data_IF_452081395773
#
_entry.id   IF_452081395773
#
_cell.length_a   1.000
_cell.length_b   1.000
_cell.length_c   1.000
_cell.angle_alpha   90.00
_cell.angle_beta   90.00
_cell.angle_gamma   90.00
#
_symmetry.space_group_name_H-M   'P 1'
#
loop_
_entity.id
_entity.type
_entity.pdbx_description
1 polymer ?
#
# COMPACT_ATOMS: atom_id res chain seq x y z
N UNK A 1 4.45 -38.10 13.81
CA UNK A 1 4.79 -37.66 12.71
C UNK A 1 4.30 -36.28 12.50
N UNK A 2 2.89 -35.75 13.25
CA UNK A 2 3.31 -34.19 13.68
C UNK A 2 4.26 -33.33 13.84
N UNK A 3 4.97 -33.59 14.29
CA UNK A 3 6.22 -32.49 14.99
C UNK A 3 7.29 -32.28 13.75
N UNK A 4 7.43 -33.42 12.88
CA UNK A 4 8.61 -32.70 11.60
C UNK A 4 7.95 -32.09 10.90
N UNK A 5 6.79 -31.97 10.71
CA UNK A 5 5.94 -31.20 9.63
C UNK A 5 5.64 -30.05 9.52
N UNK A 6 5.87 -29.68 11.23
CA UNK A 6 5.50 -27.82 12.05
C UNK A 6 6.95 -27.48 11.58
N UNK A 7 8.35 -27.92 11.62
CA UNK A 7 9.24 -27.60 12.31
C UNK A 7 10.00 -27.42 10.66
N UNK A 8 9.47 -27.84 9.43
CA UNK A 8 9.75 -27.82 8.14
C UNK A 8 9.17 -26.36 7.62
N UNK A 9 7.58 -25.86 7.64
CA UNK A 9 7.06 -25.07 7.57
C UNK A 9 7.42 -23.65 8.26
N UNK A 10 8.04 -23.78 9.41
CA UNK A 10 8.46 -22.48 10.16
C UNK A 10 9.97 -22.47 9.91
N UNK A 11 10.63 -23.53 8.99
CA UNK A 11 12.07 -23.02 8.40
C UNK A 11 12.16 -22.48 7.02
N UNK A 12 11.11 -22.98 6.31
CA UNK A 12 10.86 -22.45 5.30
C UNK A 12 10.27 -21.10 5.29
N UNK A 13 9.32 -20.68 5.92
CA UNK A 13 8.39 -18.84 6.32
C UNK A 13 10.05 -18.60 6.94
N UNK A 14 11.07 -18.87 7.64
CA UNK A 14 12.00 -18.30 8.39
C UNK A 14 12.80 -18.00 6.87
N UNK A 15 12.89 -18.93 6.06
CA UNK A 15 14.19 -18.67 4.59
C UNK A 15 13.58 -17.82 3.77
N UNK A 16 12.29 -17.44 3.28
CA UNK A 16 11.97 -16.49 2.72
C UNK A 16 12.21 -15.34 3.32
N UNK A 17 11.82 -14.87 4.91
CA UNK A 17 11.77 -13.79 5.45
C UNK A 17 13.37 -13.22 4.84
N UNK A 18 14.55 -13.90 5.47
CA UNK A 18 15.58 -13.75 5.26
C UNK A 18 15.91 -13.40 4.14
N UNK A 19 16.07 -14.23 2.80
CA UNK A 19 16.32 -13.81 1.35
C UNK A 19 16.07 -12.24 1.14
N UNK A 20 14.52 -12.27 1.19
CA UNK A 20 14.02 -10.70 1.34
C UNK A 20 14.94 -9.43 1.86
N UNK A 21 15.38 -10.08 3.12
CA UNK A 21 16.34 -8.79 3.74
C UNK A 21 17.80 -8.63 2.97
N UNK A 22 18.10 -9.58 2.62
CA UNK A 22 19.38 -9.66 2.30
C UNK A 22 19.75 -8.58 0.62
N UNK A 23 18.77 -8.69 -0.02
CA UNK A 23 18.30 -7.27 -1.09
C UNK A 23 17.98 -6.03 -1.13
N UNK A 24 18.04 -5.38 0.38
CA UNK A 24 18.07 -4.00 0.66
C UNK A 24 19.06 -3.29 1.27
N UNK A 25 20.16 -3.99 1.16
CA UNK A 25 21.94 -3.52 1.63
C UNK A 25 22.59 -3.05 0.42
N UNK A 26 21.76 -3.30 -0.77
CA UNK A 26 21.82 -1.71 -1.74
C UNK A 26 21.30 -0.57 -2.66
N UNK A 27 21.30 0.59 -1.61
CA UNK A 27 21.11 2.06 -1.13
C UNK A 27 20.24 2.82 -0.64
N UNK A 28 21.11 2.32 0.71
CA UNK A 28 20.59 3.43 1.23
C UNK A 28 21.23 4.73 1.47
N UNK A 29 20.83 5.53 1.35
CA UNK A 29 21.55 7.05 1.96
C UNK A 29 21.71 7.37 3.04
N UNK A 30 22.82 7.68 2.98
CA UNK A 30 23.57 8.39 3.98
C UNK A 30 23.04 8.34 5.75
N UNK A 31 22.18 7.84 6.28
CA UNK A 31 21.51 8.94 7.40
C UNK A 31 20.76 8.38 8.57
N UNK A 32 21.02 6.78 8.34
CA UNK A 32 20.30 5.56 9.31
C UNK A 32 20.53 4.25 9.86
N UNK A 33 21.82 4.21 10.15
CA UNK A 33 22.47 2.68 10.05
C UNK A 33 21.98 2.32 11.05
N UNK A 34 21.08 2.88 12.57
CA UNK A 34 20.84 2.49 13.55
C UNK A 34 19.29 1.89 13.71
N UNK A 35 18.65 2.63 12.80
CA UNK A 35 17.18 2.19 13.41
C UNK A 35 16.74 1.42 12.26
N UNK A 36 17.80 0.65 11.35
CA UNK A 36 17.23 -0.52 10.66
C UNK A 36 18.09 -2.13 10.94
N UNK A 37 18.57 -2.14 11.88
CA UNK A 37 18.79 -3.31 12.96
C UNK A 37 17.87 -3.13 13.42
N UNK A 38 17.53 -2.53 14.53
CA UNK A 38 15.92 -2.65 15.70
C UNK A 38 14.80 -2.76 14.40
N UNK A 39 14.58 -1.96 13.59
CA UNK A 39 13.33 -2.37 12.68
C UNK A 39 13.26 -3.79 12.18
N UNK A 40 14.62 -4.64 11.25
CA UNK A 40 14.33 -5.69 10.79
C UNK A 40 14.13 -6.85 12.22
N UNK A 41 14.79 -6.14 13.40
CA UNK A 41 14.15 -7.43 14.52
C UNK A 41 13.53 -7.56 15.50
N UNK A 42 11.98 -6.79 15.12
CA UNK A 42 10.58 -6.11 15.72
C UNK A 42 9.96 -6.19 14.40
N UNK A 43 10.08 -6.22 13.06
CA UNK A 43 8.81 -6.37 12.33
C UNK A 43 8.26 -7.71 11.92
N UNK A 44 9.33 -8.70 12.04
CA UNK A 44 8.75 -10.05 12.46
C UNK A 44 7.63 -10.23 13.43
N UNK A 45 7.98 -9.68 14.57
CA UNK A 45 6.92 -10.08 16.08
C UNK A 45 5.95 -9.07 15.75
N UNK A 46 5.69 -8.09 14.61
CA UNK A 46 4.48 -7.58 14.62
C UNK A 46 3.20 -8.28 13.38
N UNK A 47 4.15 -9.30 12.74
CA UNK A 47 3.66 -10.27 11.84
C UNK A 47 3.47 -11.57 12.14
N UNK A 48 3.61 -11.95 13.20
CA UNK A 48 3.45 -13.06 14.13
C UNK A 48 1.90 -13.02 14.77
N UNK A 49 0.88 -13.90 14.29
CA UNK A 49 -0.19 -14.01 14.74
C UNK A 49 0.36 -14.68 16.10
N UNK A 50 0.25 -14.10 16.98
CA UNK A 50 0.52 -14.66 18.56
C UNK A 50 -0.26 -16.18 18.65
N UNK A 51 0.32 -16.86 18.86
CA UNK A 51 0.22 -18.36 19.58
C UNK A 51 0.38 -17.66 21.28
N UNK A 52 -0.30 -17.80 21.73
CA UNK A 52 -0.53 -17.50 23.55
C UNK A 52 0.59 -18.22 23.99
N UNK A 53 1.23 -17.30 24.14
CA UNK A 53 2.73 -17.09 25.17
C UNK A 53 3.55 -15.72 25.15
N UNK A 54 2.87 -15.00 26.33
CA UNK A 54 3.22 -13.86 26.79
C UNK A 54 2.57 -12.45 26.23
N UNK A 55 1.31 -12.10 26.61
CA UNK A 55 0.91 -11.00 26.39
C UNK A 55 1.43 -10.23 25.87
N UNK A 56 2.75 -9.86 25.21
CA UNK A 56 3.64 -8.77 25.37
C UNK A 56 2.70 -6.94 25.30
N UNK A 57 2.61 -6.55 26.68
CA UNK A 57 1.77 -5.51 26.98
C UNK A 57 2.04 -3.96 26.10
N UNK A 58 2.92 -4.16 25.09
CA UNK A 58 3.21 -3.03 24.44
C UNK A 58 2.34 -2.11 23.75
N UNK A 59 2.18 -0.72 23.93
CA UNK A 59 1.25 0.26 23.89
C UNK A 59 1.61 0.76 22.45
N UNK A 60 0.23 0.52 21.47
CA UNK A 60 0.59 1.23 19.85
C UNK A 60 0.28 2.66 19.89
N UNK A 61 0.94 3.90 19.85
CA UNK A 61 -0.03 4.80 19.27
C UNK A 61 -1.04 4.60 17.82
N UNK A 62 -2.49 4.79 17.81
CA UNK A 62 -3.52 4.59 17.56
C UNK A 62 -3.53 5.98 16.52
N UNK A 63 -3.84 5.13 14.75
CA UNK A 63 -3.58 5.87 13.86
C UNK A 63 -5.50 6.75 13.69
N UNK A 64 -5.49 7.17 12.78
CA UNK A 64 -6.50 7.87 12.44
C UNK A 64 -6.30 8.55 11.48
N UNK A 65 -5.25 9.13 11.04
CA UNK A 65 -4.53 10.01 10.39
C UNK A 65 -4.47 9.63 8.68
N UNK A 66 -4.85 10.21 7.68
CA UNK A 66 -4.59 10.37 6.61
C UNK A 66 -2.98 10.21 5.84
N UNK A 67 -2.59 9.40 5.64
CA UNK A 67 -1.63 9.26 4.56
C UNK A 67 -1.31 9.11 3.13
N UNK A 68 -0.24 9.57 2.62
CA UNK A 68 0.12 9.10 0.64
C UNK A 68 0.97 8.07 1.28
N UNK A 69 0.74 7.38 0.05
CA UNK A 69 1.84 6.30 -0.49
C UNK A 69 2.11 6.08 -1.75
N UNK A 70 2.71 5.76 -2.07
CA UNK A 70 3.73 6.11 -3.51
C UNK A 70 4.69 4.84 -3.32
N UNK A 71 4.24 3.81 -4.11
CA UNK A 71 4.79 2.21 -4.60
C UNK A 71 5.52 2.81 -5.70
N UNK A 72 6.77 2.43 -6.14
CA UNK A 72 7.32 1.78 -7.68
C UNK A 72 7.74 0.02 -7.28
N UNK A 73 7.32 -0.20 -8.53
CA UNK A 73 7.35 -1.63 -9.35
C UNK A 73 8.73 -2.54 -9.79
N UNK A 74 9.42 -1.47 -9.73
CA UNK A 74 10.79 -1.72 -9.59
C UNK A 74 10.80 -1.71 -12.08
N UNK A 75 10.33 -0.50 -12.49
CA UNK A 75 10.38 -0.41 -13.99
C UNK A 75 8.44 0.14 -14.21
N UNK A 76 8.28 0.65 -15.73
CA UNK A 76 7.66 1.24 -15.86
C UNK A 76 6.59 0.65 -16.46
N UNK A 77 4.97 0.44 -15.98
CA UNK A 77 4.25 -0.09 -16.47
C UNK A 77 3.49 0.34 -17.92
N UNK A 78 2.99 -0.12 -18.71
CA UNK A 78 2.61 -0.22 -19.98
C UNK A 78 1.20 -0.03 -19.82
N UNK A 79 0.34 0.62 -19.45
CA UNK A 79 -0.68 0.66 -18.67
C UNK A 79 -1.73 0.98 -20.24
N UNK A 80 -1.43 1.20 -21.77
CA UNK A 80 -2.25 0.97 -22.80
C UNK A 80 -1.55 1.49 -23.99
N UNK A 81 -1.44 1.12 -25.62
CA UNK A 81 -1.04 1.21 -26.52
C UNK A 81 -2.02 2.52 -27.24
N UNK A 82 -1.50 3.36 -27.77
CA UNK A 82 -1.92 3.91 -28.87
C UNK A 82 -2.70 3.51 -30.24
N UNK A 83 -4.03 3.61 -30.46
CA UNK A 83 -4.26 2.94 -31.57
C UNK A 83 -3.87 3.46 -32.94
N UNK A 84 -3.40 4.66 -33.06
CA UNK A 84 -2.75 5.54 -34.35
C UNK A 84 -1.16 5.44 -34.24
N UNK A 85 -0.37 4.98 -35.52
CA UNK A 85 0.82 4.40 -35.42
C UNK A 85 1.79 4.48 -34.05
N UNK A 86 1.55 3.10 -33.53
CA UNK A 86 1.88 2.38 -32.34
C UNK A 86 3.22 1.89 -32.86
N UNK A 87 4.55 2.51 -32.65
CA UNK A 87 5.84 1.68 -33.10
C UNK A 87 5.89 0.59 -31.90
N UNK A 88 5.70 0.76 -30.57
CA UNK A 88 5.56 -0.29 -29.67
C UNK A 88 4.83 -1.60 -30.16
N UNK A 89 3.51 -1.17 -30.20
CA UNK A 89 2.91 -2.43 -30.97
C UNK A 89 2.96 -3.22 -32.25
N UNK A 90 3.92 -2.67 -32.91
CA UNK A 90 4.18 -3.36 -34.14
C UNK A 90 5.83 -4.14 -33.81
N UNK A 91 6.80 -3.49 -32.62
CA UNK A 91 7.62 -4.13 -32.09
C UNK A 91 6.98 -5.12 -30.93
N UNK A 92 5.98 -5.65 -30.75
CA UNK A 92 5.51 -6.92 -29.97
C UNK A 92 5.38 -6.02 -28.50
N UNK A 93 5.12 -5.10 -28.31
CA UNK A 93 4.72 -4.41 -26.88
C UNK A 93 3.06 -4.26 -26.62
N UNK A 94 3.13 -5.22 -24.93
CA UNK A 94 1.75 -5.18 -24.59
C UNK A 94 1.35 -4.14 -23.38
N UNK A 95 0.34 -4.45 -23.35
CA UNK A 95 -0.57 -3.94 -22.49
C UNK A 95 0.10 -5.09 -20.87
N UNK A 96 0.54 -4.26 -19.98
CA UNK A 96 1.72 -4.86 -18.28
C UNK A 96 3.11 -5.13 -18.37
N UNK A 97 3.60 -5.16 -19.65
CA UNK A 97 4.88 -4.77 -20.06
C UNK A 97 5.47 -4.25 -18.88
N UNK A 98 6.42 -4.51 -18.41
CA UNK A 98 7.37 -3.31 -17.21
C UNK A 98 8.66 -3.08 -18.12
N UNK A 99 8.51 -1.69 -18.18
CA UNK A 99 10.18 -1.72 -19.25
C UNK A 99 10.91 -1.07 -18.23
N UNK A 100 12.12 -1.98 -17.88
CA UNK A 100 13.17 -1.88 -17.28
C UNK A 100 14.32 -1.11 -17.81
N UNK A 101 14.51 -1.37 -19.35
CA UNK A 101 15.88 -0.65 -19.11
C UNK A 101 15.76 0.07 -20.90
N UNK A 102 16.20 0.84 -21.02
CA UNK A 102 16.80 1.06 -22.56
C UNK A 102 18.29 0.91 -22.56
N UNK A 103 18.79 0.09 -23.71
CA UNK A 103 19.79 -0.54 -23.78
C UNK A 103 20.58 -1.24 -22.75
N UNK A 104 21.64 -0.54 -22.23
CA UNK A 104 22.06 -1.04 -20.93
C UNK A 104 21.76 0.19 -19.88
N UNK A 105 21.23 0.86 -19.96
CA UNK A 105 20.70 2.29 -18.89
C UNK A 105 19.38 1.41 -18.00
N UNK A 106 19.24 1.17 -16.78
CA UNK A 106 18.39 0.88 -15.95
C UNK A 106 17.23 2.04 -16.27
N UNK A 107 15.65 2.42 -16.55
CA UNK A 107 15.11 3.29 -16.48
C UNK A 107 13.72 2.84 -14.95
N UNK A 108 13.44 3.92 -14.19
CA UNK A 108 12.51 3.62 -13.09
C UNK A 108 11.49 4.40 -13.29
N UNK A 109 11.61 5.50 -13.74
CA UNK A 109 10.65 7.02 -13.96
C UNK A 109 10.04 7.41 -15.41
N UNK A 110 8.73 7.60 -15.49
CA UNK A 110 8.37 7.94 -16.65
C UNK A 110 9.69 9.15 -17.50
N UNK A 111 9.84 9.83 -16.85
CA UNK A 111 10.93 10.70 -17.14
C UNK A 111 12.69 10.10 -17.88
N UNK A 112 12.65 9.41 -17.27
CA UNK A 112 14.23 8.09 -17.50
C UNK A 112 13.43 8.01 -18.72
N UNK A 113 12.41 7.03 -19.34
CA UNK A 113 12.10 6.44 -19.99
C UNK A 113 11.83 7.37 -21.53
N UNK A 114 10.56 8.64 -21.25
CA UNK A 114 10.25 9.77 -22.20
C UNK A 114 12.20 10.01 -22.65
N UNK A 115 12.92 10.35 -21.85
CA UNK A 115 14.35 11.28 -21.77
C UNK A 115 15.22 10.33 -23.23
N UNK A 116 15.21 8.78 -22.45
CA UNK A 116 16.14 8.00 -23.23
C UNK A 116 15.46 8.05 -24.56
N UNK A 117 13.70 7.76 -24.94
CA UNK A 117 13.36 7.93 -26.20
C UNK A 117 13.50 8.88 -27.16
N UNK A 118 13.50 10.14 -26.61
CA UNK A 118 14.23 11.20 -27.33
C UNK A 118 15.53 11.39 -27.78
N UNK A 119 16.61 11.33 -26.64
CA UNK A 119 17.74 11.42 -27.00
C UNK A 119 18.22 9.99 -27.88
N UNK A 120 17.40 9.33 -28.63
CA UNK A 120 17.50 8.16 -29.29
C UNK A 120 17.43 9.02 -31.02
N UNK A 121 16.74 10.07 -30.87
CA UNK A 121 16.57 10.87 -32.04
C UNK A 121 16.21 10.51 -33.38
N UNK A 122 15.00 9.38 -32.80
CA UNK A 122 14.67 8.34 -33.94
C UNK A 122 15.39 7.21 -34.37
N UNK A 123 16.66 7.17 -33.72
CA UNK A 123 16.94 5.70 -34.16
C UNK A 123 16.37 4.47 -33.57
N UNK A 124 16.59 3.68 -33.93
CA UNK A 124 15.67 2.35 -32.78
C UNK A 124 16.29 2.05 -31.93
N UNK A 125 15.55 1.69 -30.73
CA UNK A 125 16.01 1.40 -29.18
C UNK A 125 15.45 0.19 -28.58
N UNK A 126 16.84 -0.51 -27.92
CA UNK A 126 16.42 -1.47 -27.87
C UNK A 126 15.78 -1.69 -26.18
N UNK A 127 14.55 -2.20 -25.59
CA UNK A 127 13.87 -2.16 -24.23
C UNK A 127 14.17 -3.34 -23.58
N UNK A 128 14.35 -3.63 -22.89
CA UNK A 128 14.46 -4.57 -22.32
C UNK A 128 12.80 -4.34 -20.87
N UNK A 129 12.00 -5.20 -21.66
CA UNK A 129 10.72 -5.75 -20.56
C UNK A 129 10.60 -6.93 -20.00
N UNK A 130 9.64 -6.81 -18.74
CA UNK A 130 9.53 -8.32 -18.47
C UNK A 130 7.87 -8.26 -18.44
N UNK A 131 7.31 -9.37 -18.82
CA UNK A 131 5.78 -10.15 -19.16
C UNK A 131 5.83 -11.07 -18.34
N UNK A 132 5.13 -10.60 -17.44
CA UNK A 132 5.28 -11.73 -16.02
C UNK A 132 6.69 -11.78 -15.32
N UNK A 133 6.74 -13.22 -15.30
CA UNK A 133 8.25 -13.69 -14.74
C UNK A 133 9.12 -13.45 -16.11
N UNK A 134 8.90 -13.52 -17.14
CA UNK A 134 9.91 -13.81 -17.88
C UNK A 134 10.10 -11.98 -18.76
N UNK A 135 12.01 -11.83 -18.88
CA UNK A 135 11.89 -10.76 -19.37
C UNK A 135 12.49 -10.72 -20.76
N UNK A 136 12.41 -9.76 -21.70
CA UNK A 136 12.67 -9.60 -23.56
C UNK A 136 12.86 -9.05 -23.66
N UNK A 137 13.58 -8.73 -24.64
CA UNK A 137 14.27 -7.73 -25.49
C UNK A 137 13.39 -7.44 -26.64
N UNK A 138 13.27 -6.16 -27.06
CA UNK A 138 12.27 -5.37 -27.89
C UNK A 138 12.65 -4.38 -28.85
N UNK A 139 13.03 -4.45 -29.94
CA UNK A 139 13.48 -2.95 -30.37
C UNK A 139 12.79 -2.26 -31.24
N UNK A 140 12.63 -1.08 -30.72
CA UNK A 140 11.30 -0.26 -31.40
C UNK A 140 12.16 1.13 -31.82
N UNK A 141 11.27 1.40 -32.86
CA UNK A 141 12.05 2.77 -33.40
C UNK A 141 11.17 4.02 -33.38
N UNK A 142 11.10 4.65 -32.90
CA UNK A 142 10.48 5.80 -32.32
C UNK A 142 9.72 6.86 -33.57
N UNK A 143 8.69 7.33 -33.58
CA UNK A 143 8.30 8.36 -34.55
C UNK A 143 8.12 9.48 -33.59
N UNK A 144 8.22 10.82 -34.82
CA UNK A 144 7.89 12.02 -34.32
C UNK A 144 6.14 12.23 -34.29
N UNK A 145 5.97 12.28 -32.98
CA UNK A 145 4.67 13.37 -32.69
C UNK A 145 4.26 14.76 -33.69
N UNK A 146 2.72 14.87 -33.39
CA UNK A 146 2.65 16.44 -34.37
C UNK A 146 3.44 17.59 -33.39
N UNK A 147 4.07 17.28 -32.61
CA UNK A 147 4.54 18.13 -32.43
C UNK A 147 6.02 18.36 -32.29
N UNK A 148 6.18 17.52 -32.77
CA UNK A 148 7.89 16.88 -33.33
C UNK A 148 8.55 15.82 -32.30
N UNK A 149 8.25 15.59 -30.74
CA UNK A 149 8.79 15.01 -30.05
C UNK A 149 8.68 13.24 -30.46
N UNK A 150 10.00 12.11 -29.73
CA UNK A 150 9.88 10.87 -30.61
C UNK A 150 9.22 10.00 -29.36
N UNK A 151 8.11 9.45 -29.81
CA UNK A 151 6.97 8.40 -29.40
C UNK A 151 7.22 7.18 -29.74
N UNK A 152 6.87 6.05 -28.76
CA UNK A 152 6.67 5.13 -28.96
C UNK A 152 5.44 4.15 -29.36
N UNK A 153 4.50 5.36 -29.13
CA UNK A 153 3.02 5.05 -28.63
C UNK A 153 2.68 3.95 -27.81
N UNK A 154 2.89 4.35 -26.18
CA UNK A 154 2.73 3.57 -25.16
C UNK A 154 2.38 4.88 -24.13
N UNK A 155 1.34 4.30 -23.46
CA UNK A 155 0.83 4.65 -22.34
C UNK A 155 1.49 4.58 -20.96
N UNK A 156 2.20 5.01 -20.08
CA UNK A 156 2.85 4.46 -19.14
C UNK A 156 2.53 5.01 -17.88
N UNK A 157 2.89 4.32 -17.02
CA UNK A 157 3.29 4.70 -14.89
C UNK A 157 4.04 3.98 -14.34
N UNK A 158 4.69 4.83 -14.08
CA UNK A 158 5.90 4.42 -12.95
C UNK A 158 6.03 4.11 -11.30
N UNK A 159 4.89 4.29 -10.71
CA UNK A 159 4.28 4.52 -9.80
C UNK A 159 2.41 4.00 -9.61
N UNK A 160 2.19 3.66 -8.67
CA UNK A 160 0.75 3.47 -7.49
C UNK A 160 0.83 4.67 -6.42
N UNK A 161 -0.22 5.54 -6.66
CA UNK A 161 -0.10 6.36 -5.92
C UNK A 161 -1.57 6.62 -5.27
N UNK A 162 -1.70 6.93 -3.85
CA UNK A 162 -2.84 6.82 -3.36
C UNK A 162 -2.79 7.24 -1.79
N UNK A 163 -4.39 7.74 -1.42
CA UNK A 163 -4.69 8.25 0.17
C UNK A 163 -5.28 7.11 0.82
N UNK A 164 -4.48 6.64 2.32
CA UNK A 164 -5.26 5.62 3.19
C UNK A 164 -5.19 6.55 4.65
N UNK A 165 -5.23 5.63 5.37
CA UNK A 165 -5.12 5.91 6.54
C UNK A 165 -4.58 4.82 7.83
N UNK A 166 -3.64 5.66 8.41
CA UNK A 166 -2.77 4.89 9.11
C UNK A 166 -3.47 4.16 10.14
N UNK A 167 -2.83 3.28 10.71
CA UNK A 167 -3.32 2.17 11.76
C UNK A 167 -3.27 2.16 13.04
N UNK A 168 -1.79 2.10 12.67
CA UNK A 168 -0.92 2.18 14.43
C UNK A 168 0.32 2.78 13.90
N UNK A 169 0.99 2.91 15.20
CA UNK A 169 2.74 3.17 14.97
C UNK A 169 3.05 3.09 16.39
N UNK A 170 4.36 2.10 16.16
CA UNK A 170 5.44 1.99 17.26
C UNK A 170 5.99 2.87 17.49
N UNK A 171 5.45 3.86 19.08
CA UNK A 171 6.48 4.78 19.10
C UNK A 171 7.80 4.65 19.98
N UNK A 172 8.54 3.61 19.43
CA UNK A 172 9.75 3.72 20.02
C UNK A 172 10.20 3.66 18.74
N UNK A 173 9.97 2.31 17.75
CA UNK A 173 10.59 2.12 16.46
C UNK A 173 10.28 3.27 15.53
N UNK A 174 8.99 3.39 15.40
CA UNK A 174 8.53 4.74 14.00
C UNK A 174 7.76 3.36 13.00
N UNK A 175 7.88 2.14 13.51
CA UNK A 175 7.20 1.37 12.90
C UNK A 175 5.69 1.99 12.63
N UNK A 176 5.10 1.37 11.61
CA UNK A 176 3.42 1.28 11.63
C UNK A 176 2.55 0.67 10.47
N UNK A 177 1.78 0.38 10.70
CA UNK A 177 0.64 -0.27 9.59
C UNK A 177 -0.20 0.52 9.16
N UNK A 178 -0.93 0.92 7.98
CA UNK A 178 -1.97 1.06 7.50
C UNK A 178 -2.42 0.60 6.30
N UNK A 179 -3.76 1.12 5.49
CA UNK A 179 -4.44 0.63 4.57
C UNK A 179 -5.14 -0.78 5.09
N UNK A 180 -5.19 -1.46 5.92
CA UNK A 180 -5.59 -2.72 5.90
C UNK A 180 -5.97 -3.56 4.85
N UNK A 181 -5.15 -3.35 4.07
CA UNK A 181 -5.13 -3.92 2.68
C UNK A 181 -4.33 -3.66 1.90
N UNK A 182 -3.94 -4.74 0.87
CA UNK A 182 -2.84 -4.54 0.60
C UNK A 182 -2.96 -3.61 -1.08
N UNK A 183 -2.02 -2.99 -1.88
CA UNK A 183 -2.05 -2.25 -2.61
C UNK A 183 -2.45 -3.08 -4.17
N UNK A 184 -2.99 -3.23 -4.78
CA UNK A 184 -2.99 -4.13 -5.90
C UNK A 184 -2.89 -3.59 -7.29
N UNK A 185 -3.06 -4.02 -8.19
CA UNK A 185 -3.30 -3.44 -9.44
C UNK A 185 -4.56 -3.54 -10.24
N UNK A 186 -5.25 -2.51 -10.27
CA UNK A 186 -6.88 -2.52 -10.14
C UNK A 186 -7.31 -2.89 -11.73
N UNK A 187 -6.32 -3.53 -12.34
CA UNK A 187 -7.08 -4.89 -13.48
C UNK A 187 -7.11 -6.32 -13.08
N UNK A 188 -5.80 -6.49 -12.04
CA UNK A 188 -5.56 -8.24 -12.36
C UNK A 188 -6.38 -8.41 -10.87
N UNK A 189 -6.18 -7.45 -9.55
CA UNK A 189 -6.03 -7.46 -8.53
C UNK A 189 -4.87 -8.04 -7.79
N UNK A 190 -4.13 -8.35 -8.47
CA UNK A 190 -2.68 -8.80 -7.89
C UNK A 190 -2.22 -7.65 -7.01
N UNK A 191 -1.21 -8.03 -6.23
CA UNK A 191 -0.11 -7.10 -5.32
C UNK A 191 0.39 -6.89 -6.00
N UNK A 192 0.63 -5.00 -6.19
CA UNK A 192 1.94 -4.14 -6.75
C UNK A 192 3.20 -5.01 -6.08
N UNK A 193 3.99 -5.08 -6.92
CA UNK A 193 5.33 -5.22 -6.44
C UNK A 193 6.19 -4.56 -5.66
N UNK A 194 7.15 -4.52 -4.46
CA UNK A 194 7.60 -2.97 -4.18
C UNK A 194 8.62 -3.48 -4.70
N UNK A 195 9.37 -2.48 -4.91
CA UNK A 195 10.87 -1.84 -4.99
C UNK A 195 11.42 -1.11 -4.38
N UNK A 196 10.41 0.32 -3.80
CA UNK A 196 10.74 1.07 -3.58
C UNK A 196 9.50 1.66 -2.84
N UNK A 197 8.98 1.81 -1.62
CA UNK A 197 7.61 3.20 -1.60
C UNK A 197 8.50 4.08 -0.52
N UNK A 198 7.62 5.10 -0.69
CA UNK A 198 7.60 6.41 0.16
C UNK A 198 6.32 6.61 0.87
N UNK A 199 6.02 7.04 2.07
CA UNK A 199 4.84 7.35 2.68
C UNK A 199 5.22 9.42 2.52
N UNK A 200 3.87 9.70 2.37
CA UNK A 200 4.01 11.06 2.02
C UNK A 200 2.91 11.96 2.77
N UNK A 201 3.06 13.00 3.19
CA UNK A 201 1.87 13.61 4.14
C UNK A 201 1.00 14.05 2.94
N UNK A 202 -0.51 13.62 3.35
CA UNK A 202 -1.82 13.43 3.20
C UNK A 202 -3.23 14.86 3.54
N UNK A 203 -3.33 15.30 2.65
CA UNK A 203 -4.72 16.40 3.12
C UNK A 203 -5.55 16.31 2.48
N UNK A 204 -7.16 15.71 3.11
CA UNK A 204 -8.35 15.78 2.98
C UNK A 204 -8.70 16.94 2.27
N UNK A 205 -9.39 16.99 1.30
CA UNK A 205 -10.21 18.32 0.72
C UNK A 205 -11.43 18.00 0.14
N UNK A 206 -11.78 17.19 0.45
CA UNK A 206 -13.23 16.92 -0.43
C UNK A 206 -13.89 15.55 -0.23
N UNK A 207 -14.73 15.50 0.29
CA UNK A 207 -15.29 14.16 0.51
C UNK A 207 -16.37 13.99 -0.76
N UNK A 208 -16.29 12.48 -1.65
CA UNK A 208 -17.23 12.00 -1.94
C UNK A 208 -18.30 11.35 -1.28
N UNK A 209 -19.46 11.57 -1.51
CA UNK A 209 -20.47 11.06 -0.55
C UNK A 209 -20.67 9.40 -1.28
N UNK A 210 -20.49 8.54 -0.50
CA UNK A 210 -21.19 6.77 -0.96
C UNK A 210 -22.43 7.02 -0.31
N UNK A 211 -23.58 6.22 -1.68
CA UNK A 211 -24.51 5.80 -2.12
C UNK A 211 -24.74 4.09 -2.38
N UNK A 212 -25.84 3.58 -2.09
CA UNK A 212 -26.23 1.90 -2.41
C UNK A 212 -25.49 1.57 -4.42
N UNK A 213 -24.61 1.38 -4.25
CA UNK A 213 -24.12 1.26 -5.55
C UNK A 213 -22.79 1.76 -6.40
N UNK A 214 -22.51 2.89 -5.27
CA UNK A 214 -21.72 4.35 -5.95
C UNK A 214 -21.15 4.26 -4.55
N UNK A 215 -19.30 3.46 -4.92
CA UNK A 215 -18.48 4.06 -3.50
C UNK A 215 -18.66 5.46 -3.20
N UNK A 216 -18.08 6.43 -2.10
CA UNK A 216 -17.63 7.27 -1.90
C UNK A 216 -16.24 7.42 -1.99
N UNK A 217 -15.51 8.65 -1.98
CA UNK A 217 -14.60 8.84 -1.56
C UNK A 217 -13.66 9.66 -0.69
N UNK A 218 -12.67 9.39 -0.18
CA UNK A 218 -11.87 10.93 0.45
C UNK A 218 -10.65 11.47 -0.64
N UNK A 219 -11.08 12.75 -1.31
CA UNK A 219 -10.36 13.18 -2.45
C UNK A 219 -9.13 14.53 -1.31
N UNK A 220 -8.09 14.44 -1.64
CA UNK A 220 -6.77 15.41 -1.12
C UNK A 220 -5.79 14.80 -2.20
N UNK A 221 -4.84 16.02 -1.65
CA UNK A 221 -4.05 16.49 -2.10
C UNK A 221 -2.42 15.14 -1.09
N UNK A 222 -1.21 15.28 -1.81
CA UNK A 222 -0.54 14.99 -1.53
C UNK A 222 1.07 15.58 -1.15
N UNK A 223 1.84 15.75 -0.04
CA UNK A 223 2.76 16.77 0.12
C UNK A 223 3.88 15.93 -0.68
N UNK A 224 5.10 17.04 -1.11
CA UNK A 224 6.01 17.04 -1.93
C UNK A 224 7.09 16.04 -1.42
N UNK A 225 7.11 16.29 -0.03
CA UNK A 225 8.26 15.56 0.69
C UNK A 225 8.12 14.45 1.85
N UNK A 226 9.13 13.37 1.25
CA UNK A 226 8.90 11.78 2.01
C UNK A 226 9.22 11.48 3.49
N UNK A 227 7.88 11.39 4.09
CA UNK A 227 8.17 11.61 5.95
C UNK A 227 8.43 10.19 6.11
N UNK A 228 8.16 9.39 5.39
CA UNK A 228 8.56 8.01 5.57
C UNK A 228 8.79 6.76 4.62
N UNK A 229 9.40 5.86 4.92
CA UNK A 229 9.37 4.78 4.03
C UNK A 229 8.42 3.47 4.36
N UNK A 230 8.06 2.72 3.12
CA UNK A 230 7.16 1.73 2.53
C UNK A 230 8.16 0.76 2.60
N UNK A 231 7.90 -0.62 3.65
CA UNK A 231 9.10 -1.59 3.65
C UNK A 231 8.12 -3.13 3.04
N UNK A 232 6.73 -2.68 3.34
CA UNK A 232 6.26 -4.10 2.69
C UNK A 232 4.73 -3.64 2.13
N UNK A 233 4.18 -4.18 1.18
CA UNK A 233 2.88 -4.06 0.33
C UNK A 233 2.35 -5.34 0.58
N UNK A 234 1.16 -5.79 1.37
CA UNK A 234 1.00 -7.12 1.68
C UNK A 234 -0.65 -7.39 1.90
N UNK A 235 -1.03 -8.51 1.58
CA UNK A 235 -2.60 -8.70 1.54
C UNK A 235 -3.70 -8.02 2.89
N UNK A 236 -2.43 -7.59 3.45
CA UNK A 236 -3.05 -7.31 5.21
C UNK A 236 -2.96 -5.38 5.25
N UNK A 237 -2.55 -5.13 4.18
CA UNK A 237 -1.67 -3.96 4.38
C UNK A 237 -0.07 -3.19 4.34
N UNK A 238 0.14 -2.16 4.25
CA UNK A 238 1.10 -1.49 3.82
C UNK A 238 1.96 -1.25 5.21
N UNK A 239 3.09 -1.81 5.17
CA UNK A 239 4.11 -1.26 6.55
C UNK A 239 5.05 -0.49 6.13
N UNK A 240 5.35 -0.39 7.04
CA UNK A 240 6.97 0.61 7.03
C UNK A 240 7.56 1.36 8.20
N UNK A 241 8.21 2.59 7.93
CA UNK A 241 9.10 3.39 9.32
C UNK A 241 8.75 4.65 8.84
N UNK A 242 8.05 5.64 9.69
CA UNK A 242 8.20 7.21 9.88
C UNK A 242 9.70 7.67 10.21
N UNK A 243 9.80 8.96 9.55
CA UNK A 243 10.92 9.68 9.81
C UNK A 243 11.03 10.53 10.87
N UNK A 244 10.00 10.61 11.13
CA UNK A 244 9.64 11.32 12.44
C UNK A 244 8.41 10.65 13.49
N UNK A 245 8.25 10.37 14.57
CA UNK A 245 7.34 9.96 15.21
C UNK A 245 7.13 11.53 15.60
N UNK A 246 5.69 10.92 15.92
CA UNK A 246 4.10 12.18 16.40
C UNK A 246 4.63 12.25 17.67
N UNK A 247 4.99 13.20 18.86
CA UNK A 247 4.63 13.07 20.13
C UNK A 247 3.47 13.00 20.77
N UNK A 248 2.01 14.01 19.83
CA UNK A 248 0.94 13.80 20.49
C UNK A 248 0.38 12.32 20.05
N UNK A 249 -1.07 11.90 20.89
CA UNK A 249 -0.93 10.91 20.17
C UNK A 249 -1.85 9.18 21.64
N UNK A 250 -2.80 8.97 21.76
CA UNK A 250 -3.13 8.06 22.45
C UNK A 250 -2.62 6.75 21.97
N UNK A 251 -2.22 6.04 23.12
CA UNK A 251 -1.61 4.84 23.18
C UNK A 251 -2.25 3.40 23.61
N UNK A 252 -2.86 2.61 22.52
CA UNK A 252 -3.41 1.41 23.25
C UNK A 252 -3.06 -0.45 23.16
N UNK A 253 -3.27 -1.26 23.88
CA UNK A 253 -2.85 -2.19 23.32
C UNK A 253 -3.43 -2.85 21.99
N UNK A 254 -2.99 -3.76 21.42
CA UNK A 254 -3.57 -4.32 20.41
C UNK A 254 -4.10 -5.84 21.32
N UNK A 255 -5.36 -5.69 20.68
CA UNK A 255 -6.42 -6.78 21.09
C UNK A 255 -6.15 -7.73 20.52
N UNK A 256 -6.11 -8.80 20.32
CA UNK A 256 -6.03 -9.76 20.28
C UNK A 256 -7.53 -10.58 19.33
N UNK A 257 -7.62 -11.39 18.52
CA UNK A 257 -9.26 -11.90 18.01
C UNK A 257 -10.09 -12.56 18.47
N UNK A 258 -9.32 -12.86 20.12
CA UNK A 258 -10.37 -13.31 21.36
C UNK A 258 -11.10 -12.48 21.87
N UNK A 259 -10.79 -11.08 21.84
CA UNK A 259 -11.16 -9.99 22.51
C UNK A 259 -12.42 -9.43 21.62
N UNK A 260 -12.51 -9.49 20.28
CA UNK A 260 -13.41 -8.96 19.45
C UNK A 260 -14.87 -9.41 19.56
N UNK A 261 -15.85 -8.79 20.10
CA UNK A 261 -17.17 -8.99 19.98
C UNK A 261 -18.17 -8.15 19.40
N UNK A 262 -19.26 -9.19 19.08
CA UNK A 262 -19.98 -8.19 18.41
C UNK A 262 -20.72 -7.30 19.13
N UNK A 263 -21.12 -5.97 18.78
CA UNK A 263 -21.90 -4.99 19.21
C UNK A 263 -20.71 -3.47 19.12
N UNK A 264 -21.45 -2.27 20.17
CA UNK A 264 -20.52 -1.31 19.81
C UNK A 264 -19.13 -1.20 20.02
N UNK A 265 -18.45 -0.57 18.99
CA UNK A 265 -17.08 -0.02 19.19
C UNK A 265 -17.10 1.28 18.26
N UNK A 266 -15.66 1.52 18.15
CA UNK A 266 -15.33 3.05 17.47
C UNK A 266 -14.46 2.77 16.71
N UNK A 267 -14.93 3.79 15.42
CA UNK A 267 -14.00 3.73 14.39
C UNK A 267 -13.93 5.09 14.15
N UNK A 268 -11.97 5.30 14.18
CA UNK A 268 -11.54 6.67 14.20
C UNK A 268 -10.64 7.18 13.19
N UNK A 269 -10.82 8.33 12.41
CA UNK A 269 -10.38 8.87 11.51
C UNK A 269 -10.40 9.94 10.87
N UNK A 270 -9.43 10.80 10.06
CA UNK A 270 -9.68 12.09 9.87
C UNK A 270 -10.53 12.46 8.73
N UNK A 271 -10.97 13.74 8.79
CA UNK A 271 -12.74 13.76 7.35
C UNK A 271 -11.87 15.02 6.71
N UNK A 272 -10.91 15.38 7.07
CA UNK A 272 -10.25 16.59 6.64
C UNK A 272 -10.25 17.97 7.74
N UNK A 273 -10.62 18.96 7.58
CA UNK A 273 -10.31 20.48 8.53
C UNK A 273 -10.71 19.87 10.32
N UNK A 274 -11.53 19.32 10.18
CA UNK A 274 -11.84 18.55 11.45
C UNK A 274 -11.39 17.93 12.48
N UNK A 275 -10.08 17.51 11.45
CA UNK A 275 -8.96 16.32 12.51
C UNK A 275 -9.92 15.28 12.31
N UNK A 276 -9.06 14.68 13.45
CA UNK A 276 -9.13 13.20 13.88
C UNK A 276 -10.49 12.99 14.84
N UNK A 277 -11.31 12.47 14.77
CA UNK A 277 -12.15 11.84 15.32
C UNK A 277 -13.04 10.45 15.67
N UNK A 278 -13.46 10.37 16.66
CA UNK A 278 -14.08 8.97 16.76
C UNK A 278 -15.46 8.77 16.64
N UNK A 279 -15.76 7.94 15.79
CA UNK A 279 -17.11 7.57 15.49
C UNK A 279 -17.57 6.16 15.59
N UNK A 280 -18.98 6.43 16.22
CA UNK A 280 -19.94 5.24 16.68
C UNK A 280 -20.49 3.85 15.61
N UNK A 281 -19.68 3.12 15.77
CA UNK A 281 -20.06 1.92 14.49
C UNK A 281 -20.58 0.50 15.91
N UNK A 282 -20.66 -0.58 15.23
CA UNK A 282 -21.56 -1.72 15.92
C UNK A 282 -20.88 -2.89 15.03
N UNK A 283 -20.29 -3.83 15.47
CA UNK A 283 -19.65 -5.10 15.03
C UNK A 283 -20.03 -5.96 14.90
N UNK A 284 -20.20 -7.19 13.55
CA UNK A 284 -21.31 -8.08 13.49
C UNK A 284 -20.33 -9.27 12.71
N UNK A 285 -20.57 -10.20 12.61
CA UNK A 285 -20.33 -11.43 11.74
C UNK A 285 -19.04 -11.99 11.51
N UNK A 286 -18.65 -11.87 13.24
CA UNK A 286 -17.31 -11.71 13.56
C UNK A 286 -16.72 -13.55 13.29
N UNK A 287 -16.13 -13.76 12.29
CA UNK A 287 -14.99 -14.95 12.18
C UNK A 287 -14.18 -15.21 12.87
N UNK A 288 -14.60 -16.56 13.98
CA UNK A 288 -13.73 -16.72 14.51
C UNK A 288 -12.58 -18.06 14.31
N UNK A 289 -12.45 -17.95 12.85
CA UNK A 289 -11.63 -19.47 11.86
C UNK A 289 -10.01 -18.20 11.62
N UNK A 290 -8.99 -18.80 11.34
CA UNK A 290 -7.90 -18.42 11.07
C UNK A 290 -8.08 -18.47 9.29
N UNK A 291 -9.21 -18.27 8.07
CA UNK A 291 -8.60 -18.62 7.18
C UNK A 291 -8.74 -17.36 6.39
N UNK A 292 -8.91 -16.33 7.30
CA UNK A 292 -8.99 -14.98 6.39
C UNK A 292 -8.95 -13.25 6.72
N UNK A 293 -8.17 -12.78 5.88
CA UNK A 293 -8.37 -11.07 6.49
C UNK A 293 -9.52 -10.99 6.75
N UNK A 294 -10.81 -11.03 6.50
CA UNK A 294 -11.69 -10.32 7.32
C UNK A 294 -12.39 -11.19 7.71
N UNK A 295 -12.43 -10.54 9.18
CA UNK A 295 -13.01 -11.21 10.63
C UNK A 295 -14.19 -10.60 10.90
N UNK A 296 -14.69 -9.84 10.62
CA UNK A 296 -15.67 -8.94 11.02
C UNK A 296 -16.59 -7.90 10.34
N UNK A 297 -18.16 -8.01 10.21
CA UNK A 297 -18.18 -6.50 9.76
C UNK A 297 -18.66 -5.96 10.71
N UNK A 298 -18.95 -4.40 9.76
CA UNK A 298 -18.98 -3.47 10.33
C UNK A 298 -20.22 -2.46 9.97
N UNK A 299 -20.58 -2.03 10.64
CA UNK A 299 -22.37 -1.13 10.88
C UNK A 299 -21.76 0.36 10.90
N UNK A 300 -22.05 1.47 10.79
CA UNK A 300 -21.83 3.02 11.03
C UNK A 300 -23.04 3.25 11.72
N UNK A 301 -23.21 3.63 12.89
CA UNK A 301 -24.06 3.87 13.89
C UNK A 301 -24.08 5.58 13.72
N UNK A 302 -22.89 5.82 13.42
CA UNK A 302 -22.80 7.34 13.86
C UNK A 302 -23.29 8.55 13.23
N UNK A 303 -24.67 8.82 13.48
CA UNK A 303 -25.13 10.01 12.38
C UNK A 303 -24.11 11.03 12.08
N UNK A 304 -23.32 11.48 12.65
CA UNK A 304 -22.51 12.80 11.73
C UNK A 304 -21.82 12.06 10.66
N UNK A 305 -21.40 10.61 10.94
CA UNK A 305 -19.80 10.22 9.79
C UNK A 305 -21.18 9.78 8.33
N UNK A 306 -22.34 9.00 8.84
CA UNK A 306 -23.75 8.92 7.84
C UNK A 306 -23.56 10.27 7.38
N UNK A 307 -24.05 10.91 7.88
CA UNK A 307 -24.21 12.41 7.09
C UNK A 307 -23.57 13.28 6.24
N UNK A 308 -21.91 13.19 6.69
CA UNK A 308 -20.95 13.22 5.77
C UNK A 308 -20.59 12.09 4.62
N UNK A 309 -20.38 11.36 5.20
CA UNK A 309 -19.80 9.94 3.53
C UNK A 309 -20.74 9.32 3.09
N UNK A 310 -22.00 8.89 3.97
CA UNK A 310 -22.76 8.38 3.37
C UNK A 310 -22.25 7.00 4.12
N UNK A 311 -21.36 6.80 5.08
CA UNK A 311 -20.81 5.22 5.44
C UNK A 311 -19.10 5.30 5.42
N UNK A 312 -18.80 3.85 5.22
CA UNK A 312 -17.42 3.53 4.62
C UNK A 312 -17.09 3.64 3.03
N UNK A 313 -16.13 4.80 2.99
CA UNK A 313 -15.61 5.33 1.52
C UNK A 313 -13.97 5.21 1.67
N UNK A 314 -13.98 5.20 0.23
CA UNK A 314 -12.70 4.86 -0.13
C UNK A 314 -11.23 5.85 0.49
N UNK A 315 -10.47 5.88 0.87
CA UNK A 315 -9.67 6.92 1.87
C UNK A 315 -9.47 6.41 3.12
N UNK A 316 -10.51 5.93 3.75
CA UNK A 316 -10.84 5.51 4.88
C UNK A 316 -10.25 3.87 5.70
N UNK A 317 -10.03 3.48 4.56
CA UNK A 317 -8.95 2.04 4.63
C UNK A 317 -8.16 2.50 5.61
N UNK A 318 -7.97 1.31 6.47
CA UNK A 318 -6.38 1.06 7.59
C UNK A 318 -7.06 2.15 8.62
N UNK A 319 -8.09 2.95 8.70
CA UNK A 319 -8.97 3.19 10.13
C UNK A 319 -9.09 3.09 11.00
N UNK A 320 -8.19 2.78 12.25
CA UNK A 320 -8.61 2.02 13.30
C UNK A 320 -9.93 1.75 13.62
N UNK A 321 -9.95 0.56 14.65
CA UNK A 321 -11.10 -0.12 15.34
C UNK A 321 -10.61 -0.32 16.93
N UNK A 322 -11.55 0.14 17.66
CA UNK A 322 -11.34 0.47 18.92
C UNK A 322 -12.60 0.00 19.90
N UNK A 323 -12.08 -0.73 20.57
CA UNK A 323 -13.43 -1.99 20.96
C UNK A 323 -12.94 -1.94 22.77
N UNK A 324 -13.02 -1.45 23.74
CA UNK A 324 -13.04 -2.33 25.44
C UNK A 324 -12.16 -1.52 25.61
N UNK A 325 -11.45 -0.55 24.98
CA UNK A 325 -9.77 0.72 25.28
C UNK A 325 -8.98 -0.52 24.50
N UNK A 326 -8.82 -1.47 23.17
CA UNK A 326 -7.77 -2.24 22.79
C UNK A 326 -7.97 -1.32 20.97
N UNK A 327 -7.22 -1.77 20.53
CA UNK A 327 -6.99 -2.04 19.26
C UNK A 327 -7.19 -3.20 18.51
N UNK A 328 -8.40 -3.54 17.86
CA UNK A 328 -8.67 -4.29 17.52
C UNK A 328 -8.93 -4.79 16.08
N UNK A 329 -8.69 -3.85 15.40
CA UNK A 329 -8.66 -3.79 13.72
C UNK A 329 -8.44 -2.70 13.27
N UNK A 330 -8.69 -2.76 11.51
CA UNK A 330 -8.98 -1.89 10.40
C UNK A 330 -9.96 -1.95 10.08
N UNK A 331 -10.53 -0.73 9.34
CA UNK A 331 -11.30 -1.11 7.95
C UNK A 331 -10.21 -1.30 6.84
N UNK A 332 -11.07 -2.67 6.07
CA UNK A 332 -10.23 -2.82 4.49
C UNK A 332 -11.05 -2.90 3.74
N UNK A 333 -12.50 -3.05 3.35
CA UNK A 333 -13.21 -3.13 2.25
C UNK A 333 -14.86 -2.41 2.40
N UNK A 334 -15.19 -1.41 1.80
CA UNK A 334 -16.60 -0.92 1.94
C UNK A 334 -17.32 -2.24 0.88
N UNK A 335 -18.61 -2.87 1.67
CA UNK A 335 -19.55 -2.89 0.44
C UNK A 335 -20.51 -2.15 -0.08
N UNK A 336 -20.75 -2.17 -1.21
CA UNK A 336 -20.99 -1.45 -2.52
C UNK A 336 -22.36 -1.26 -2.43
N UNK A 337 -22.86 -2.49 -1.80
CA UNK A 337 -23.86 -2.81 -1.67
C UNK A 337 -24.75 -1.76 -0.75
N UNK A 338 -24.12 -1.95 0.66
CA UNK A 338 -24.67 -1.41 1.85
C UNK A 338 -23.40 -0.53 2.12
N UNK A 339 -22.74 0.77 2.41
CA UNK A 339 -21.96 1.32 2.79
C UNK A 339 -21.92 1.87 4.00
N UNK A 340 -23.49 1.36 4.80
CA UNK A 340 -23.14 1.79 6.25
C UNK A 340 -23.48 0.68 7.42
#
# INVERSE_FOLDING_TARGET
MKKKQFLRLTAVFLTVILFSLTALTVSADRGLPVLQGEVKARLPELFETHHEASVNYQKYKVGGDPFGVRLFGGGIVVVGLSDDRCPAKAAGIEKRDIVRRVGDREVQTVEELTSAIEASGGAPITLTICRGEEEKNVTVTPVKDEKGHYRIGIWIRDNAAGIGTLTFLDPETGVFGGLGHGICDGQTGELLPLTRGAVLPAEICEIVRGAEGTPGELRGTLGGEKVGTILRNTDKGVFGVLSQIPEAGETLEIGGRTCVRAGEATLRCSLGEEGMRDYRIELSDIARDNRGVKCFAIHVTDPALIEKTGGIVQGMSGSPIIQDGKLIGAVTHVLIGDPT
#
